data_IF_371359215427
#
_entry.id   IF_371359215427
#
_cell.length_a   1.000
_cell.length_b   1.000
_cell.length_c   1.000
_cell.angle_alpha   90.00
_cell.angle_beta   90.00
_cell.angle_gamma   90.00
#
_symmetry.space_group_name_H-M   'P 1'
#
loop_
_entity.id
_entity.type
_entity.pdbx_description
1 polymer ?
#
# COMPACT_ATOMS: atom_id res chain seq x y z
N UNK A 1 -12.06 -14.30 40.50
CA UNK A 1 -13.26 -14.62 39.00
C UNK A 1 -13.36 -13.33 39.21
N UNK A 2 -13.27 -12.75 37.44
CA UNK A 2 -13.50 -11.91 36.77
C UNK A 2 -14.87 -11.85 36.49
N UNK A 3 -15.78 -10.68 37.02
CA UNK A 3 -16.57 -10.32 36.90
C UNK A 3 -17.09 -9.74 35.41
N UNK A 4 -17.86 -10.11 34.27
CA UNK A 4 -18.35 -9.36 33.40
C UNK A 4 -19.48 -8.77 33.67
N UNK A 5 -19.34 -7.31 33.42
CA UNK A 5 -20.75 -6.53 33.57
C UNK A 5 -21.57 -6.30 31.88
N UNK A 6 -22.71 -6.72 31.15
CA UNK A 6 -23.28 -6.68 30.08
C UNK A 6 -24.34 -5.58 30.28
N UNK A 7 -24.67 -4.52 29.59
CA UNK A 7 -25.65 -3.18 29.17
C UNK A 7 -25.69 -3.87 27.72
N UNK A 8 -27.47 -3.03 27.68
CA UNK A 8 -27.80 -3.30 26.54
C UNK A 8 -28.99 -2.15 27.09
N UNK A 9 -29.02 -1.22 25.87
CA UNK A 9 -30.00 -0.02 25.86
C UNK A 9 -29.91 0.81 26.73
N UNK A 10 -28.89 1.07 27.79
CA UNK A 10 -28.19 2.12 28.41
C UNK A 10 -28.37 1.30 30.19
N UNK A 11 -29.22 0.24 30.19
CA UNK A 11 -29.24 -0.95 31.33
C UNK A 11 -28.72 -2.06 31.55
N UNK A 12 -27.79 -2.41 32.40
CA UNK A 12 -27.29 -3.63 33.32
C UNK A 12 -28.27 -4.79 32.76
N UNK A 13 -28.13 -5.42 31.98
CA UNK A 13 -28.88 -6.81 31.29
C UNK A 13 -28.04 -7.75 31.55
N UNK A 14 -27.22 -8.49 32.01
CA UNK A 14 -26.36 -9.36 32.63
C UNK A 14 -25.37 -9.26 33.59
N UNK A 15 -25.10 -9.98 34.37
CA UNK A 15 -23.86 -9.69 35.37
C UNK A 15 -23.07 -11.56 35.35
N UNK A 16 -22.26 -11.55 35.17
CA UNK A 16 -21.52 -13.26 35.70
C UNK A 16 -20.42 -13.56 35.27
N UNK A 17 -19.37 -14.32 35.72
CA UNK A 17 -18.36 -14.83 34.96
C UNK A 17 -18.47 -15.38 33.52
N UNK A 18 -17.09 -15.23 33.22
CA UNK A 18 -17.51 -15.22 31.01
C UNK A 18 -18.49 -16.92 30.69
N UNK A 19 -18.15 -17.48 31.39
CA UNK A 19 -18.69 -19.63 31.57
C UNK A 19 -20.29 -19.35 31.86
N UNK A 20 -20.31 -18.91 32.65
CA UNK A 20 -22.04 -18.59 33.11
C UNK A 20 -22.84 -17.84 31.84
N UNK A 21 -22.07 -16.28 31.07
CA UNK A 21 -22.89 -16.27 30.37
C UNK A 21 -23.23 -16.74 29.03
N UNK A 22 -22.11 -17.22 28.64
CA UNK A 22 -22.32 -18.11 27.57
C UNK A 22 -22.99 -19.49 27.71
N UNK A 23 -23.06 -19.99 28.83
CA UNK A 23 -24.22 -20.64 29.06
C UNK A 23 -25.99 -20.57 29.04
N UNK A 24 -26.29 -19.33 29.24
CA UNK A 24 -27.20 -18.52 29.55
C UNK A 24 -27.53 -18.44 27.92
N UNK A 25 -26.78 -18.63 27.24
CA UNK A 25 -27.40 -17.96 25.84
C UNK A 25 -27.65 -16.31 25.44
N UNK A 26 -27.33 -15.40 25.89
CA UNK A 26 -28.51 -14.43 26.64
C UNK A 26 -27.65 -13.06 26.04
N UNK A 27 -28.01 -11.61 26.38
CA UNK A 27 -27.51 -10.62 25.47
C UNK A 27 -26.01 -10.85 25.36
N UNK A 28 -24.87 -11.00 26.37
CA UNK A 28 -23.89 -11.49 26.17
C UNK A 28 -23.65 -12.45 24.95
N UNK A 29 -23.86 -13.53 24.82
CA UNK A 29 -23.67 -14.26 23.83
C UNK A 29 -24.23 -13.98 22.71
N UNK A 30 -25.47 -13.48 22.21
CA UNK A 30 -26.19 -12.91 20.82
C UNK A 30 -25.30 -11.66 20.53
N UNK A 31 -24.18 -10.80 21.17
CA UNK A 31 -23.24 -10.20 21.46
C UNK A 31 -22.02 -10.59 20.19
N UNK A 32 -21.45 -11.60 21.18
CA UNK A 32 -20.43 -12.61 20.88
C UNK A 32 -20.93 -12.89 19.75
N UNK A 33 -22.10 -13.76 19.23
CA UNK A 33 -22.37 -14.31 17.76
C UNK A 33 -22.26 -13.41 16.92
N UNK A 34 -23.18 -11.74 17.58
CA UNK A 34 -23.16 -10.81 16.50
C UNK A 34 -21.67 -10.53 16.28
N UNK A 35 -20.71 -9.74 16.98
CA UNK A 35 -19.55 -9.60 16.61
C UNK A 35 -18.67 -10.52 15.52
N UNK A 36 -19.15 -12.18 15.93
CA UNK A 36 -18.24 -13.37 15.48
C UNK A 36 -18.87 -13.16 13.98
N UNK A 37 -19.61 -13.52 13.88
CA UNK A 37 -20.84 -13.22 12.82
C UNK A 37 -20.36 -12.24 11.51
N UNK A 38 -20.26 -10.72 12.05
CA UNK A 38 -19.58 -9.81 11.41
C UNK A 38 -18.54 -9.53 10.78
N UNK A 39 -17.19 -10.27 11.58
CA UNK A 39 -16.26 -10.58 11.45
C UNK A 39 -15.65 -12.05 10.38
N UNK A 40 -16.47 -12.37 10.44
CA UNK A 40 -16.51 -13.53 9.96
C UNK A 40 -17.30 -13.59 8.29
N UNK A 41 -18.34 -12.57 7.64
CA UNK A 41 -18.91 -11.73 6.64
C UNK A 41 -17.78 -10.96 6.89
N UNK A 42 -17.08 -10.22 6.99
CA UNK A 42 -15.97 -9.28 6.35
C UNK A 42 -14.57 -10.02 5.87
N UNK A 43 -14.64 -11.72 6.77
CA UNK A 43 -13.94 -12.94 6.08
C UNK A 43 -14.39 -13.93 5.77
N UNK A 44 -15.27 -13.63 4.75
CA UNK A 44 -15.87 -14.63 4.02
C UNK A 44 -15.12 -14.21 2.55
N UNK A 45 -14.22 -15.93 2.11
CA UNK A 45 -13.77 -15.66 0.74
C UNK A 45 -14.69 -15.36 -0.33
N UNK A 46 -16.30 -15.16 -0.27
CA UNK A 46 -16.83 -14.78 -1.03
C UNK A 46 -16.77 -12.90 -1.24
N UNK A 47 -16.55 -12.12 -0.51
CA UNK A 47 -16.94 -10.93 -0.01
C UNK A 47 -15.79 -10.56 -1.46
N UNK A 48 -16.44 -9.13 -2.29
CA UNK A 48 -15.83 -8.92 -3.66
C UNK A 48 -14.75 -8.26 -3.84
N UNK A 49 -14.67 -7.70 -2.24
CA UNK A 49 -13.52 -7.13 -1.65
C UNK A 49 -12.23 -7.77 -1.78
N UNK A 50 -12.57 -8.89 -0.71
CA UNK A 50 -11.52 -9.94 -0.47
C UNK A 50 -10.94 -11.16 -1.81
N UNK A 51 -12.05 -11.15 -2.60
CA UNK A 51 -11.32 -11.63 -3.75
C UNK A 51 -10.87 -10.53 -4.51
N UNK A 52 -10.86 -9.37 -4.63
CA UNK A 52 -10.24 -8.06 -5.09
C UNK A 52 -8.45 -8.31 -4.84
N UNK A 53 -8.87 -8.33 -3.49
CA UNK A 53 -6.95 -7.68 -2.68
C UNK A 53 -6.51 -9.30 -2.88
N UNK A 54 -6.99 -10.31 -3.21
CA UNK A 54 -6.73 -11.89 -3.13
C UNK A 54 -6.15 -11.93 -4.66
N UNK A 55 -6.73 -11.41 -5.62
CA UNK A 55 -6.67 -11.72 -7.19
C UNK A 55 -5.46 -10.27 -7.19
N UNK A 56 -5.34 -9.38 -7.07
CA UNK A 56 -4.21 -8.29 -6.77
C UNK A 56 -3.24 -8.76 -6.44
N UNK A 57 -3.32 -9.19 -5.36
CA UNK A 57 -1.91 -10.05 -4.65
C UNK A 57 -0.99 -11.13 -5.38
N UNK A 58 -1.89 -12.10 -5.90
CA UNK A 58 -1.59 -12.82 -6.27
C UNK A 58 -1.27 -12.54 -7.94
N UNK A 59 -1.66 -11.56 -8.91
CA UNK A 59 -0.95 -10.83 -9.93
C UNK A 59 0.37 -10.07 -9.79
N UNK A 60 0.45 -9.44 -8.72
CA UNK A 60 1.38 -8.88 -8.13
C UNK A 60 2.82 -9.85 -7.92
N UNK A 61 2.52 -10.87 -7.23
CA UNK A 61 3.29 -11.66 -7.15
C UNK A 61 4.12 -12.57 -8.63
N UNK A 62 2.86 -12.73 -9.09
CA UNK A 62 3.23 -13.29 -10.70
C UNK A 62 3.88 -12.30 -11.56
N UNK A 63 3.76 -11.04 -11.46
CA UNK A 63 4.69 -10.00 -11.96
C UNK A 63 5.80 -9.82 -10.78
N UNK A 64 5.98 -9.50 -9.95
CA UNK A 64 7.47 -9.64 -9.60
C UNK A 64 8.62 -10.42 -9.76
N UNK A 65 7.91 -12.18 -9.56
CA UNK A 65 8.72 -13.10 -9.82
C UNK A 65 9.06 -12.81 -11.67
N UNK A 66 8.37 -12.64 -12.86
CA UNK A 66 8.24 -12.47 -13.91
C UNK A 66 9.65 -11.56 -14.00
N UNK A 67 9.64 -10.33 -13.46
CA UNK A 67 9.86 -9.08 -13.48
C UNK A 67 11.84 -9.68 -12.95
N UNK A 68 11.60 -10.29 -11.78
CA UNK A 68 12.97 -10.50 -11.04
C UNK A 68 13.71 -11.88 -12.60
N UNK A 69 13.06 -12.92 -13.15
CA UNK A 69 13.66 -13.62 -14.06
C UNK A 69 14.12 -12.99 -14.92
N UNK A 70 13.62 -11.83 -15.44
CA UNK A 70 13.70 -11.06 -16.58
C UNK A 70 14.92 -10.27 -16.34
N UNK A 71 14.80 -9.45 -15.40
CA UNK A 71 16.24 -8.44 -14.79
C UNK A 71 17.37 -9.58 -14.51
N UNK A 72 17.56 -10.53 -13.65
CA UNK A 72 18.18 -11.78 -13.60
C UNK A 72 18.86 -12.10 -15.41
N UNK A 73 18.08 -13.07 -15.70
CA UNK A 73 18.84 -13.04 -17.30
C UNK A 73 19.37 -11.48 -18.00
N UNK A 74 18.96 -10.76 -17.94
CA UNK A 74 19.32 -9.69 -18.66
C UNK A 74 20.85 -9.29 -18.18
N UNK A 75 20.74 -9.17 -16.63
CA UNK A 75 21.99 -9.14 -15.70
C UNK A 75 22.85 -10.26 -16.68
N UNK A 76 22.79 -11.44 -16.23
CA UNK A 76 23.85 -12.51 -16.30
C UNK A 76 24.17 -12.60 -17.96
N UNK A 77 23.46 -12.18 -18.78
CA UNK A 77 23.71 -11.91 -20.12
C UNK A 77 24.45 -10.75 -20.74
N UNK A 78 24.48 -9.88 -19.39
CA UNK A 78 25.35 -8.27 -19.87
C UNK A 78 26.69 -8.75 -19.42
N UNK A 79 26.72 -9.60 -18.28
CA UNK A 79 28.01 -10.19 -17.40
C UNK A 79 28.84 -10.96 -18.41
N UNK A 80 28.27 -12.27 -19.27
CA UNK A 80 28.77 -12.83 -20.01
C UNK A 80 29.56 -12.81 -21.00
N UNK A 81 29.05 -11.72 -21.20
CA UNK A 81 29.90 -10.76 -22.56
C UNK A 81 30.78 -9.73 -22.22
N UNK A 82 31.18 -9.34 -20.87
CA UNK A 82 31.78 -8.54 -20.37
C UNK A 82 33.22 -9.11 -20.95
N UNK A 83 34.21 -7.76 -21.06
CA UNK A 83 35.89 -7.95 -21.32
C UNK A 83 36.46 -8.57 -20.35
N UNK A 84 37.59 -9.83 -20.09
CA UNK A 84 38.29 -10.15 -18.72
C UNK A 84 39.02 -9.05 -18.07
N UNK A 85 39.13 -7.97 -18.50
CA UNK A 85 39.45 -6.43 -17.67
C UNK A 85 38.49 -5.91 -16.53
N UNK A 86 37.29 -6.37 -16.62
CA UNK A 86 36.30 -6.18 -16.07
C UNK A 86 36.42 -6.54 -14.79
N UNK A 87 36.40 -8.24 -14.98
CA UNK A 87 36.76 -9.16 -13.90
C UNK A 87 38.16 -8.72 -12.80
N UNK A 88 38.92 -8.20 -13.18
CA UNK A 88 40.53 -8.20 -12.86
C UNK A 88 40.20 -6.83 -11.77
N UNK A 89 39.45 -6.00 -12.23
CA UNK A 89 39.27 -4.63 -11.07
C UNK A 89 37.65 -4.78 -10.44
N UNK A 90 37.06 -6.00 -10.41
CA UNK A 90 35.65 -6.25 -9.80
C UNK A 90 35.52 -7.19 -9.23
N UNK A 91 35.78 -8.06 -8.04
CA UNK A 91 35.70 -9.40 -7.43
C UNK A 91 34.41 -9.59 -7.60
N UNK A 92 34.43 -10.81 -8.44
CA UNK A 92 33.11 -11.42 -8.78
C UNK A 92 32.15 -12.10 -7.39
N UNK A 93 32.51 -12.26 -6.19
CA UNK A 93 31.87 -11.76 -5.14
C UNK A 93 30.88 -10.52 -4.98
N UNK A 94 31.81 -9.29 -5.09
CA UNK A 94 31.38 -8.36 -5.00
C UNK A 94 29.30 -8.08 -6.27
N UNK A 95 29.82 -8.76 -7.39
CA UNK A 95 29.33 -8.84 -8.07
C UNK A 95 27.64 -9.39 -7.93
N UNK A 96 27.88 -10.92 -7.53
CA UNK A 96 26.95 -11.64 -7.06
C UNK A 96 26.25 -11.41 -6.21
N UNK A 97 27.07 -10.55 -4.94
CA UNK A 97 26.31 -10.05 -4.04
C UNK A 97 24.95 -9.21 -3.86
N UNK A 98 25.76 -8.11 -5.15
CA UNK A 98 25.21 -6.70 -5.43
C UNK A 98 23.55 -7.44 -6.16
N UNK A 99 23.94 -8.64 -7.17
CA UNK A 99 22.76 -9.12 -7.77
C UNK A 99 21.52 -9.86 -6.74
N UNK A 100 21.96 -10.35 -6.08
CA UNK A 100 21.27 -11.19 -5.19
C UNK A 100 20.51 -10.12 -4.69
N UNK A 101 21.20 -9.06 -3.58
CA UNK A 101 20.61 -8.09 -3.29
C UNK A 101 19.81 -7.16 -3.90
N UNK A 102 20.15 -6.70 -5.29
CA UNK A 102 18.97 -6.21 -6.15
C UNK A 102 17.78 -7.24 -6.03
N UNK A 103 17.99 -7.73 -6.50
CA UNK A 103 16.57 -9.25 -6.47
C UNK A 103 16.06 -9.15 -5.68
N UNK A 104 16.85 -9.42 -4.38
CA UNK A 104 16.01 -9.49 -3.67
C UNK A 104 14.69 -8.06 -2.56
N UNK A 105 15.68 -7.12 -3.05
CA UNK A 105 14.99 -5.86 -2.79
C UNK A 105 13.45 -5.87 -3.79
N UNK A 106 13.57 -6.62 -4.83
CA UNK A 106 12.29 -6.59 -5.76
C UNK A 106 11.59 -7.44 -5.66
N UNK A 107 12.35 -8.87 -5.06
CA UNK A 107 10.78 -9.26 -4.78
C UNK A 107 10.34 -9.22 -3.37
N UNK A 108 10.57 -8.51 -2.14
CA UNK A 108 10.16 -8.61 -1.18
C UNK A 108 9.96 -6.73 -1.13
N UNK A 109 10.56 -5.93 -1.31
CA UNK A 109 10.08 -4.10 -0.85
C UNK A 109 9.20 -3.78 -2.06
N UNK A 110 10.00 -4.13 -3.03
CA UNK A 110 9.13 -3.24 -4.24
C UNK A 110 7.45 -4.13 -4.15
N UNK A 111 7.78 -4.91 -4.35
CA UNK A 111 5.97 -5.90 -4.23
C UNK A 111 5.57 -5.67 -3.08
N UNK A 112 5.91 -5.23 -1.62
CA UNK A 112 5.02 -4.78 -0.67
C UNK A 112 4.47 -3.42 -1.03
N UNK A 113 5.69 -2.60 -1.75
CA UNK A 113 5.28 -1.04 -2.05
C UNK A 113 4.37 -1.15 -2.81
N UNK A 114 4.06 -2.05 -3.90
CA UNK A 114 3.48 -2.14 -5.03
C UNK A 114 1.61 -2.29 -4.30
N UNK A 115 1.88 -3.49 -3.68
CA UNK A 115 0.29 -3.70 -2.70
C UNK A 115 -0.14 -2.58 -1.81
N UNK A 116 1.07 -2.10 -1.44
CA UNK A 116 0.31 -0.80 -0.25
C UNK A 116 0.10 0.44 -1.36
N UNK A 117 0.44 0.64 -2.44
CA UNK A 117 0.24 1.80 -3.11
C UNK A 117 -1.66 1.50 -3.51
N UNK A 118 -1.81 0.31 -3.89
CA UNK A 118 -3.02 -0.19 -4.31
C UNK A 118 -4.06 -0.05 -3.35
N UNK A 119 -3.62 -0.61 -2.27
CA UNK A 119 -4.75 -0.60 -1.26
C UNK A 119 -4.88 0.89 -0.32
N UNK A 120 -3.62 1.65 -0.81
CA UNK A 120 -3.95 3.14 -0.61
C UNK A 120 -4.96 3.85 -1.67
N UNK A 121 -4.62 3.65 -2.87
CA UNK A 121 -4.95 4.19 -4.02
C UNK A 121 -6.18 4.03 -4.39
N UNK A 122 -6.71 2.44 -4.18
CA UNK A 122 -7.87 1.70 -5.09
C UNK A 122 -9.37 2.81 -3.84
N UNK A 123 -8.92 2.71 -2.62
CA UNK A 123 -10.28 3.28 -2.39
C UNK A 123 -10.59 4.69 -1.89
N UNK A 124 -9.43 5.29 -1.95
CA UNK A 124 -9.43 6.93 -2.33
C UNK A 124 -10.00 7.17 -3.42
N UNK A 125 -9.61 6.52 -4.55
CA UNK A 125 -10.40 6.84 -5.94
C UNK A 125 -11.81 6.44 -5.82
N UNK A 126 -12.08 5.45 -5.42
CA UNK A 126 -13.30 5.02 -5.40
C UNK A 126 -14.34 5.35 -4.38
N UNK A 127 -14.17 6.21 -3.01
CA UNK A 127 -14.73 7.14 -2.64
C UNK A 127 -14.94 8.49 -3.49
N UNK A 128 -13.57 9.07 -3.80
CA UNK A 128 -14.21 10.22 -4.60
C UNK A 128 -14.81 9.80 -5.66
N UNK A 129 -15.04 9.11 -6.14
CA UNK A 129 -16.01 8.55 -7.87
C UNK A 129 -17.25 8.60 -7.04
N UNK A 130 -17.70 8.09 -5.83
CA UNK A 130 -18.74 7.71 -4.46
C UNK A 130 -19.29 9.19 -4.85
N UNK A 131 -18.71 10.26 -3.82
CA UNK A 131 -19.17 11.06 -3.57
C UNK A 131 -18.92 12.33 -4.83
N UNK A 132 -18.39 12.18 -5.77
CA UNK A 132 -18.87 12.92 -7.11
C UNK A 132 -19.84 12.55 -7.83
N UNK A 133 -20.46 11.36 -7.51
CA UNK A 133 -22.00 10.71 -7.66
C UNK A 133 -23.05 11.47 -7.29
N UNK A 134 -22.70 11.12 -5.85
CA UNK A 134 -23.59 11.71 -4.77
C UNK A 134 -23.87 12.93 -4.85
N UNK A 135 -23.02 14.08 -4.80
CA UNK A 135 -23.09 15.21 -4.74
C UNK A 135 -22.38 16.28 -5.70
N UNK A 136 -22.66 16.10 -6.92
CA UNK A 136 -22.76 16.54 -8.51
C UNK A 136 -21.93 18.03 -7.81
N UNK A 137 -22.56 18.89 -7.13
CA UNK A 137 -22.22 20.10 -6.75
C UNK A 137 -21.13 20.75 -6.66
N UNK A 138 -20.38 19.50 -5.70
CA UNK A 138 -18.85 19.76 -5.60
C UNK A 138 -18.31 19.80 -6.44
N UNK A 139 -18.23 19.45 -7.73
CA UNK A 139 -17.51 19.08 -8.47
C UNK A 139 -17.31 20.95 -9.33
N UNK A 140 -18.41 22.00 -9.38
CA UNK A 140 -18.52 23.04 -9.47
C UNK A 140 -17.84 23.80 -8.68
N UNK A 141 -17.38 23.46 -7.46
CA UNK A 141 -16.21 24.06 -6.25
C UNK A 141 -14.72 23.31 -6.95
N UNK A 142 -14.91 22.38 -6.96
CA UNK A 142 -13.14 21.36 -7.08
C UNK A 142 -12.58 22.15 -8.44
N UNK A 143 -13.60 22.32 -9.44
CA UNK A 143 -12.99 22.65 -10.90
C UNK A 143 -12.15 24.17 -10.68
N UNK A 144 -12.74 25.31 -10.10
CA UNK A 144 -12.01 26.40 -9.93
C UNK A 144 -10.89 26.40 -8.88
N UNK A 145 -11.30 25.68 -7.88
CA UNK A 145 -9.88 25.31 -7.10
C UNK A 145 -9.11 24.31 -7.22
N UNK A 146 -9.27 23.73 -8.25
CA UNK A 146 -8.13 22.91 -9.69
C UNK A 146 -7.56 23.77 -10.41
N UNK A 147 -7.87 24.87 -10.73
CA UNK A 147 -7.52 25.67 -11.61
C UNK A 147 -6.80 26.63 -11.10
N UNK A 148 -6.69 27.25 -9.79
CA UNK A 148 -6.14 28.19 -8.77
C UNK A 148 -5.03 27.11 -8.38
N UNK A 149 -5.06 25.54 -8.27
CA UNK A 149 -3.84 24.97 -7.07
C UNK A 149 -2.98 24.54 -8.87
N UNK A 150 -3.59 24.46 -9.72
CA UNK A 150 -2.52 23.71 -11.05
C UNK A 150 -1.20 25.39 -11.61
N UNK A 151 -2.39 26.64 -11.38
CA UNK A 151 -1.26 27.73 -11.38
C UNK A 151 -0.38 27.73 -10.39
N UNK A 152 -0.82 27.74 -9.01
CA UNK A 152 -0.18 27.89 -7.81
C UNK A 152 1.04 27.31 -8.10
N UNK A 153 0.71 25.46 -8.72
CA UNK A 153 1.78 24.34 -8.72
C UNK A 153 3.05 24.75 -9.74
N UNK A 154 2.38 25.34 -10.48
CA UNK A 154 3.09 25.75 -11.70
C UNK A 154 4.35 26.80 -11.64
N UNK A 155 3.77 27.96 -10.51
CA UNK A 155 4.79 28.83 -10.09
C UNK A 155 5.66 28.32 -9.09
N UNK A 156 5.22 27.28 -8.40
CA UNK A 156 6.24 26.80 -7.67
C UNK A 156 7.06 26.00 -8.16
N UNK A 157 6.83 25.49 -9.20
CA UNK A 157 8.00 24.37 -10.09
C UNK A 157 8.82 25.32 -10.72
N UNK A 158 8.16 26.63 -11.35
CA UNK A 158 9.09 27.18 -11.82
C UNK A 158 10.01 28.05 -11.19
N UNK A 159 9.69 28.34 -9.75
CA UNK A 159 10.74 28.68 -8.51
C UNK A 159 11.56 27.80 -7.91
N UNK A 160 11.26 26.81 -7.98
CA UNK A 160 12.41 25.75 -7.51
C UNK A 160 13.25 25.20 -8.82
N UNK A 161 12.63 25.45 -10.00
CA UNK A 161 13.60 25.27 -11.15
C UNK A 161 14.84 26.31 -11.04
N UNK A 162 14.35 27.29 -10.97
CA UNK A 162 15.10 28.55 -11.23
C UNK A 162 16.27 28.38 -9.92
N UNK A 163 15.97 28.25 -8.61
CA UNK A 163 16.93 27.61 -7.73
C UNK A 163 17.92 26.83 -7.91
N UNK A 164 17.58 25.92 -8.78
CA UNK A 164 18.01 24.26 -9.01
C UNK A 164 19.45 25.13 -9.93
N UNK A 165 18.97 26.16 -10.72
CA UNK A 165 19.97 26.82 -11.89
C UNK A 165 20.96 27.71 -11.23
N UNK A 166 20.54 28.36 -10.19
CA UNK A 166 21.41 29.76 -9.72
C UNK A 166 22.54 28.68 -8.37
N UNK A 167 21.99 27.58 -8.27
CA UNK A 167 22.89 26.58 -7.25
C UNK A 167 24.22 26.04 -8.15
N UNK A 168 23.49 25.45 -9.46
CA UNK A 168 24.56 24.98 -10.27
C UNK A 168 25.64 26.15 -10.98
N UNK A 169 25.06 27.27 -11.48
CA UNK A 169 25.86 28.18 -11.66
C UNK A 169 26.83 28.71 -10.47
N UNK A 170 26.34 28.94 -9.31
CA UNK A 170 27.30 29.69 -8.07
C UNK A 170 28.51 28.97 -8.08
N UNK A 171 28.37 27.79 -7.84
CA UNK A 171 29.53 26.61 -7.99
C UNK A 171 30.21 26.50 -9.01
N UNK A 172 29.92 26.71 -10.17
CA UNK A 172 30.62 26.91 -11.51
C UNK A 172 31.31 28.22 -11.38
N UNK A 173 31.10 29.53 -10.90
CA UNK A 173 31.50 30.52 -10.52
C UNK A 173 32.21 30.69 -9.25
N UNK A 174 32.33 29.75 -8.66
CA UNK A 174 33.65 29.99 -7.35
C UNK A 174 34.80 28.98 -7.83
N UNK A 175 35.00 28.60 -8.48
CA UNK A 175 36.51 27.80 -9.26
C UNK A 175 36.98 28.71 -10.11
#
# INVERSE_FOLDING_TARGET
MDLIVVMKDGEISELGSYTELIERDGAFSEFIQTYLTENFHQSSGNDPEVLAVSLLSVAIVIGSVSASRLLHADMLNRIVRCPMSFFDTTPLGRILNRFSKDVDIMDNNIQQYVLNLFLLLGPLISTFIIIMYTTPMLIAVFVPLAVVFSFLQRDIERRLVDQSLQSTTNVYRSR
#
